data_IF_615330416552
#
_entry.id   IF_615330416552
#
_cell.length_a   1.000
_cell.length_b   1.000
_cell.length_c   1.000
_cell.angle_alpha   90.00
_cell.angle_beta   90.00
_cell.angle_gamma   90.00
#
_symmetry.space_group_name_H-M   'P 1'
#
loop_
_entity.id
_entity.type
_entity.pdbx_description
1 polymer ?
#
# COMPACT_ATOMS: atom_id res chain seq x y z
N UNK A 1 -41.15 -48.97 3.90
CA UNK A 1 -40.68 -47.55 3.94
C UNK A 1 -39.67 -46.48 3.15
N UNK A 2 -39.11 -46.64 2.35
CA UNK A 2 -37.92 -46.02 1.82
C UNK A 2 -38.03 -44.76 2.11
N UNK A 3 -37.09 -44.84 3.03
CA UNK A 3 -36.69 -42.91 3.47
C UNK A 3 -35.76 -42.59 1.91
N UNK A 4 -36.32 -41.69 1.30
CA UNK A 4 -35.80 -40.60 0.37
C UNK A 4 -34.64 -40.06 0.96
N UNK A 5 -33.36 -40.18 1.24
CA UNK A 5 -32.54 -38.97 1.53
C UNK A 5 -32.20 -38.15 0.76
N UNK A 6 -32.37 -36.74 1.25
CA UNK A 6 -32.42 -35.45 0.56
C UNK A 6 -30.93 -35.72 0.27
N UNK A 7 -30.95 -35.80 -1.18
CA UNK A 7 -29.57 -35.47 -1.88
C UNK A 7 -29.43 -33.71 -2.49
N UNK A 8 -30.14 -32.80 -2.11
CA UNK A 8 -29.47 -31.79 -2.69
C UNK A 8 -28.79 -30.50 -2.14
N UNK A 9 -27.88 -30.28 -2.69
CA UNK A 9 -26.84 -29.79 -2.32
C UNK A 9 -27.56 -28.32 -1.33
N UNK A 10 -26.37 -28.20 -0.31
CA UNK A 10 -26.95 -27.00 0.43
C UNK A 10 -27.33 -25.68 -0.06
N UNK A 11 -28.37 -24.94 0.31
CA UNK A 11 -28.14 -24.13 -0.18
C UNK A 11 -27.18 -22.98 0.18
N UNK A 12 -26.07 -22.62 -0.95
CA UNK A 12 -25.05 -21.35 -1.04
C UNK A 12 -25.89 -20.44 -0.39
N UNK A 13 -25.84 -19.94 1.05
CA UNK A 13 -26.17 -18.58 1.39
C UNK A 13 -24.98 -17.98 0.59
N UNK A 14 -25.34 -17.38 -0.41
CA UNK A 14 -24.25 -15.97 -0.97
C UNK A 14 -24.57 -15.18 -0.19
N UNK A 15 -23.54 -15.37 0.70
CA UNK A 15 -23.20 -13.78 1.88
C UNK A 15 -22.71 -12.98 0.90
N UNK A 16 -22.80 -11.81 0.84
CA UNK A 16 -22.26 -10.61 -0.58
C UNK A 16 -21.39 -10.34 0.84
N UNK A 17 -19.65 -11.04 -0.05
CA UNK A 17 -18.58 -9.89 0.63
C UNK A 17 -18.74 -8.58 0.74
N UNK A 18 -18.32 -8.39 2.23
CA UNK A 18 -18.17 -6.59 2.33
C UNK A 18 -16.37 -6.19 2.59
N UNK A 19 -16.45 -5.02 1.96
CA UNK A 19 -15.17 -4.56 1.84
C UNK A 19 -14.82 -4.38 3.26
N UNK A 20 -12.83 -4.76 3.34
CA UNK A 20 -12.63 -5.09 4.65
C UNK A 20 -12.50 -3.55 5.24
N UNK A 21 -12.65 -2.95 6.25
CA UNK A 21 -12.25 -2.01 6.61
C UNK A 21 -11.52 -1.04 6.97
N UNK A 22 -10.76 -1.46 6.50
CA UNK A 22 -9.23 -0.88 6.37
C UNK A 22 -9.30 -0.09 4.75
N UNK A 23 -9.95 -1.09 3.71
CA UNK A 23 -9.89 -0.75 2.21
C UNK A 23 -11.32 0.29 2.61
N UNK A 24 -12.24 -0.18 2.89
CA UNK A 24 -13.43 0.93 3.19
C UNK A 24 -12.73 2.33 3.37
N UNK A 25 -12.32 2.41 4.56
CA UNK A 25 -11.70 3.99 4.82
C UNK A 25 -10.47 4.55 4.37
N UNK A 26 -9.18 3.47 3.66
CA UNK A 26 -8.90 4.07 2.65
C UNK A 26 -9.25 4.81 1.05
N UNK A 27 -10.47 3.89 0.82
CA UNK A 27 -10.82 4.76 -0.19
C UNK A 27 -11.71 5.55 -0.07
N UNK A 28 -12.42 6.07 0.98
CA UNK A 28 -13.02 7.23 1.57
C UNK A 28 -12.55 8.08 1.47
N UNK A 29 -11.21 8.08 2.37
CA UNK A 29 -10.32 9.17 2.22
C UNK A 29 -9.69 9.58 0.89
N UNK A 30 -9.12 8.75 0.00
CA UNK A 30 -8.87 9.05 -1.78
C UNK A 30 -10.02 9.52 -2.28
N UNK A 31 -11.56 8.91 -1.94
CA UNK A 31 -12.40 9.76 -2.72
C UNK A 31 -12.98 11.66 -2.32
N UNK A 32 -12.58 11.61 -0.99
CA UNK A 32 -12.62 12.66 -0.23
C UNK A 32 -11.85 13.76 -0.91
N UNK A 33 -10.46 12.97 -1.27
CA UNK A 33 -9.34 14.46 -1.27
C UNK A 33 -9.12 14.55 -2.69
N UNK A 34 -9.95 13.32 -3.52
CA UNK A 34 -10.58 13.76 -4.99
C UNK A 34 -11.36 14.66 -5.00
N UNK A 35 -12.51 14.50 -4.73
CA UNK A 35 -12.94 15.94 -4.49
C UNK A 35 -12.56 17.64 -3.98
N UNK A 36 -11.31 17.54 -3.66
CA UNK A 36 -10.13 18.47 -3.41
C UNK A 36 -10.03 18.93 -4.79
N UNK A 37 -9.69 18.29 -5.60
CA UNK A 37 -9.34 18.27 -7.21
C UNK A 37 -7.55 17.38 -6.91
N UNK A 38 -7.18 16.41 -5.52
CA UNK A 38 -6.28 15.52 -6.07
C UNK A 38 -6.25 14.79 -7.22
N UNK A 39 -5.28 14.39 -7.92
CA UNK A 39 -5.24 12.71 -8.55
C UNK A 39 -4.65 11.72 -7.65
N UNK A 40 -5.31 10.39 -8.35
CA UNK A 40 -5.01 9.70 -7.39
C UNK A 40 -3.63 9.16 -8.36
N UNK A 41 -2.72 8.76 -7.91
CA UNK A 41 -1.85 7.55 -8.63
C UNK A 41 -1.43 6.50 -7.92
N UNK A 42 -0.81 5.47 -8.15
CA UNK A 42 -0.53 4.54 -8.16
C UNK A 42 0.81 4.17 -8.33
N UNK A 43 1.51 3.18 -7.58
CA UNK A 43 2.88 3.10 -7.60
C UNK A 43 3.24 1.46 -7.45
N UNK A 44 3.99 0.81 -7.52
CA UNK A 44 4.71 -0.95 -7.29
C UNK A 44 4.85 -0.74 -6.17
N UNK A 45 4.73 -1.71 -5.05
CA UNK A 45 4.72 -2.35 -3.58
C UNK A 45 6.36 -2.68 -3.68
N UNK A 46 6.66 -3.53 -4.84
CA UNK A 46 8.27 -3.89 -4.77
C UNK A 46 8.73 -2.41 -5.79
N UNK A 47 10.31 -1.66 -5.00
CA UNK A 47 10.30 -0.87 -5.20
C UNK A 47 12.29 -0.67 -5.64
N UNK A 48 12.75 -0.24 -5.98
CA UNK A 48 14.28 -0.11 -6.31
C UNK A 48 14.67 1.09 -4.60
N UNK A 49 15.48 0.62 -4.33
CA UNK A 49 16.50 1.83 -3.29
C UNK A 49 16.34 3.13 -3.85
N UNK A 50 16.80 3.23 -4.63
CA UNK A 50 16.83 4.86 -5.93
C UNK A 50 15.27 5.70 -5.84
N UNK A 51 14.07 4.58 -5.42
CA UNK A 51 12.70 5.49 -5.87
C UNK A 51 12.69 5.55 -4.18
N UNK A 52 12.95 4.23 -3.44
CA UNK A 52 12.59 4.12 -2.13
C UNK A 52 13.32 4.98 -1.06
N UNK A 53 14.41 6.11 -1.65
CA UNK A 53 15.38 6.29 -0.25
C UNK A 53 16.12 7.41 -1.15
N UNK A 54 17.27 7.13 -1.90
CA UNK A 54 17.98 8.08 -2.78
C UNK A 54 17.23 9.00 -3.48
N UNK A 55 15.88 9.23 -4.20
CA UNK A 55 15.32 10.34 -4.46
C UNK A 55 14.53 11.38 -3.61
N UNK A 56 14.42 10.60 -2.03
CA UNK A 56 13.47 11.09 -1.30
C UNK A 56 14.59 11.84 -0.99
N UNK A 57 16.20 11.85 -0.88
CA UNK A 57 17.40 12.50 -0.10
C UNK A 57 17.46 11.56 0.99
N UNK A 58 17.22 10.56 1.37
CA UNK A 58 17.32 9.59 2.64
C UNK A 58 18.89 9.17 2.87
N UNK A 59 19.80 9.18 3.42
CA UNK A 59 21.25 9.22 3.28
C UNK A 59 21.21 7.46 3.51
N UNK A 60 22.41 7.18 2.79
CA UNK A 60 23.03 5.54 3.25
C UNK A 60 23.17 5.94 4.11
N UNK A 61 23.53 6.16 5.76
CA UNK A 61 23.66 6.10 7.07
C UNK A 61 22.46 5.99 7.53
N UNK A 62 21.27 6.49 6.86
CA UNK A 62 20.19 6.29 7.50
C UNK A 62 19.21 5.42 8.18
N UNK A 63 18.95 4.85 9.23
CA UNK A 63 18.61 3.55 10.68
C UNK A 63 17.44 3.46 9.48
N UNK A 64 16.73 3.89 8.41
CA UNK A 64 15.34 3.16 7.82
C UNK A 64 16.22 2.34 6.68
N UNK A 65 17.14 2.84 5.93
CA UNK A 65 17.88 1.89 5.39
C UNK A 65 18.52 0.19 5.66
N UNK A 66 18.34 0.39 7.12
CA UNK A 66 19.48 -1.28 7.61
C UNK A 66 18.65 -2.59 7.41
N UNK A 67 18.91 -3.47 7.12
CA UNK A 67 18.21 -4.76 6.71
C UNK A 67 17.24 -5.00 8.11
N UNK A 68 17.23 -4.49 9.16
CA UNK A 68 16.57 -4.65 10.08
C UNK A 68 15.51 -3.86 9.74
N UNK A 69 15.09 -2.81 9.71
CA UNK A 69 14.26 -2.06 9.03
C UNK A 69 13.10 -2.33 7.96
N UNK A 70 14.15 -2.97 6.88
CA UNK A 70 13.66 -3.23 5.49
C UNK A 70 13.25 -4.32 4.77
N UNK A 71 12.09 -4.93 4.55
CA UNK A 71 12.51 -6.11 3.88
C UNK A 71 12.70 -6.06 2.39
N UNK A 72 14.11 -6.60 2.07
CA UNK A 72 14.65 -6.47 1.16
C UNK A 72 14.49 -8.05 0.37
N UNK A 73 14.16 -7.93 -1.16
CA UNK A 73 14.01 -9.18 -1.64
C UNK A 73 15.30 -10.04 -2.26
N UNK A 74 15.13 -10.87 -2.30
CA UNK A 74 16.17 -11.70 -2.82
C UNK A 74 17.32 -10.93 -3.89
N UNK A 75 18.62 -10.91 -4.02
CA UNK A 75 19.81 -10.00 -4.29
C UNK A 75 20.01 -8.38 -3.76
N UNK A 76 19.11 -7.98 -2.95
CA UNK A 76 19.39 -6.58 -2.30
C UNK A 76 18.98 -5.90 -3.41
N UNK A 77 18.64 -5.95 -4.60
CA UNK A 77 18.11 -5.10 -5.55
C UNK A 77 16.92 -4.79 -5.48
N UNK A 78 15.97 -5.14 -5.05
CA UNK A 78 14.73 -4.49 -4.41
C UNK A 78 14.22 -4.77 -3.30
N UNK A 79 13.15 -3.92 -2.61
CA UNK A 79 12.69 -4.02 -1.21
C UNK A 79 11.53 -4.06 -1.41
N UNK A 80 10.71 -3.52 -0.61
CA UNK A 80 9.51 -3.98 -0.21
C UNK A 80 9.19 -2.00 0.27
N UNK A 81 8.21 -1.83 -0.31
CA UNK A 81 8.32 0.27 0.14
C UNK A 81 7.83 0.12 1.63
N UNK A 82 8.54 0.78 1.81
CA UNK A 82 8.19 1.59 3.36
C UNK A 82 7.70 2.47 3.66
N UNK A 83 7.23 3.39 2.73
CA UNK A 83 6.41 4.46 2.70
C UNK A 83 5.37 4.58 1.10
N UNK A 84 4.64 5.55 1.17
CA UNK A 84 3.95 5.70 -0.57
C UNK A 84 4.50 6.91 -1.34
N UNK A 85 5.65 7.18 -0.84
CA UNK A 85 6.49 8.75 -1.33
C UNK A 85 6.86 8.84 -2.57
N UNK A 86 7.80 7.54 -2.79
CA UNK A 86 8.28 7.29 -4.27
C UNK A 86 7.28 7.22 -5.16
N UNK A 87 5.79 7.71 -5.22
CA UNK A 87 4.89 7.29 -5.83
C UNK A 87 4.71 8.64 -6.66
N UNK A 88 4.92 9.99 -5.35
CA UNK A 88 5.04 11.05 -5.55
C UNK A 88 6.26 11.65 -6.45
N UNK A 89 7.33 11.03 -6.31
CA UNK A 89 8.55 11.08 -7.08
C UNK A 89 8.46 10.63 -8.87
N UNK A 90 7.60 9.78 -8.99
CA UNK A 90 7.48 9.29 -10.13
C UNK A 90 6.01 10.11 -10.81
N UNK A 91 5.40 10.51 -9.98
CA UNK A 91 4.77 11.31 -10.69
C UNK A 91 5.27 12.78 -10.87
N UNK A 92 6.23 13.00 -10.32
CA UNK A 92 7.16 14.54 -10.58
C UNK A 92 8.17 14.14 -12.07
N UNK A 93 8.52 13.42 -11.87
CA UNK A 93 9.35 13.09 -13.20
C UNK A 93 8.68 12.77 -14.58
N UNK A 94 6.85 12.57 -14.43
CA UNK A 94 6.15 12.42 -15.87
C UNK A 94 5.59 14.01 -16.18
N UNK A 95 5.22 14.69 -14.74
CA UNK A 95 4.23 15.82 -14.67
C UNK A 95 4.79 17.17 -14.50
N UNK A 96 4.98 18.27 -14.78
CA UNK A 96 5.28 19.85 -14.38
C UNK A 96 4.06 20.34 -13.88
N UNK A 97 4.56 21.05 -12.90
CA UNK A 97 3.63 22.17 -11.49
C UNK A 97 2.74 22.69 -12.40
N UNK A 98 1.92 23.34 -12.39
CA UNK A 98 0.84 22.70 -10.89
C UNK A 98 1.35 21.10 -10.72
N UNK A 99 1.09 20.61 -9.30
CA UNK A 99 0.72 19.17 -9.08
C UNK A 99 -0.11 19.07 -7.97
N UNK A 100 -1.07 17.75 -8.14
CA UNK A 100 -1.90 17.71 -6.60
C UNK A 100 -2.10 16.12 -6.94
N UNK A 101 -1.36 14.99 -5.92
CA UNK A 101 -0.95 13.52 -6.34
C UNK A 101 -1.71 13.37 -4.85
N UNK A 102 -2.58 12.61 -5.05
CA UNK A 102 -2.31 11.40 -3.20
C UNK A 102 -2.23 9.67 -4.08
N UNK A 103 -1.30 9.15 -2.93
CA UNK A 103 -1.43 7.59 -2.92
C UNK A 103 -1.43 6.86 -2.16
N UNK A 104 -1.96 5.72 -1.90
CA UNK A 104 -2.61 5.04 -0.68
C UNK A 104 -2.45 3.58 -1.00
N UNK A 105 -1.60 3.20 0.19
CA UNK A 105 -1.83 1.55 -0.63
C UNK A 105 -1.03 0.69 0.94
N UNK A 106 -0.39 -0.08 1.14
CA UNK A 106 0.15 -0.97 1.71
C UNK A 106 1.85 -0.16 1.79
N UNK A 107 2.02 -0.46 2.90
CA UNK A 107 3.80 -0.19 3.27
C UNK A 107 4.14 -1.20 3.93
N UNK A 108 5.82 -1.68 4.34
CA UNK A 108 6.11 -2.77 4.91
C UNK A 108 7.55 -1.91 5.72
N UNK A 109 7.81 -2.62 6.83
CA UNK A 109 8.49 -2.01 7.84
C UNK A 109 9.10 -3.29 8.69
N UNK A 110 10.23 -3.45 9.06
CA UNK A 110 10.71 -4.59 9.59
C UNK A 110 10.70 -4.24 10.92
N UNK A 111 9.80 -3.95 11.55
CA UNK A 111 9.63 -3.68 13.18
C UNK A 111 9.27 -5.22 13.98
N UNK A 112 9.59 -4.80 15.01
CA UNK A 112 10.42 -6.35 15.64
C UNK A 112 9.52 -6.25 17.05
N UNK A 113 8.10 -5.36 17.67
CA UNK A 113 8.03 -5.21 18.68
C UNK A 113 6.29 -5.54 18.68
N UNK A 114 5.97 -5.41 19.56
CA UNK A 114 4.40 -6.38 20.25
C UNK A 114 3.39 -5.40 19.56
N UNK A 115 3.94 -3.93 19.68
CA UNK A 115 2.75 -2.75 18.64
C UNK A 115 2.61 -2.45 17.46
N UNK A 116 3.99 -3.29 16.82
CA UNK A 116 4.01 -2.46 15.24
C UNK A 116 3.81 -3.75 14.33
N UNK A 117 2.91 -4.21 13.45
CA UNK A 117 2.22 -4.67 11.95
C UNK A 117 3.38 -4.57 10.96
N UNK A 118 4.15 -5.29 11.07
CA UNK A 118 5.18 -5.53 9.94
C UNK A 118 4.76 -5.24 8.46
N UNK A 119 3.14 -5.03 8.31
CA UNK A 119 2.61 -4.28 7.25
C UNK A 119 1.65 -3.73 7.71
N UNK A 120 1.24 -2.15 6.58
CA UNK A 120 0.51 -1.16 7.47
C UNK A 120 -0.19 -0.63 6.03
N UNK A 121 -0.85 0.09 6.21
CA UNK A 121 -1.50 1.24 5.33
C UNK A 121 -1.22 2.79 5.48
N UNK A 122 -0.94 3.57 4.05
CA UNK A 122 -0.73 4.85 4.38
C UNK A 122 -0.74 5.80 3.85
N UNK A 123 -1.22 6.88 3.75
CA UNK A 123 -2.23 7.39 2.37
C UNK A 123 -1.22 8.78 2.36
N UNK A 124 -0.61 9.32 1.59
CA UNK A 124 0.11 10.80 0.87
C UNK A 124 -0.16 11.21 -0.24
N UNK A 125 0.05 12.98 0.23
CA UNK A 125 -0.05 13.53 -1.11
C UNK A 125 0.39 14.73 -0.82
N UNK A 126 0.88 15.44 -2.48
CA UNK A 126 1.82 16.39 -2.77
C UNK A 126 1.40 17.02 -3.63
N UNK A 127 0.92 18.71 -3.19
CA UNK A 127 0.37 19.71 -3.77
C UNK A 127 1.44 20.83 -3.71
#
# INVERSE_FOLDING_TARGET
MSQHKDISPPELIRDSGATHPINYMKDSIMNLLTSFGFEIIDGPEIETEKFNFDMLNIKKSHPARQMHDTFYVENKSYLLRTHTSQVQIRGMIERKPPLAFISGGKVYRKDDDATHLPMFHQIEGIY
#
